data_IF_190473391910
#
_entry.id   IF_190473391910
#
_cell.length_a   1.000
_cell.length_b   1.000
_cell.length_c   1.000
_cell.angle_alpha   90.00
_cell.angle_beta   90.00
_cell.angle_gamma   90.00
#
_symmetry.space_group_name_H-M   'P 1'
#
loop_
_entity.id
_entity.type
_entity.pdbx_description
1 polymer ?
#
# COMPACT_ATOMS: atom_id res chain seq x y z
N UNK A 1 -16.21 11.49 -16.33
CA UNK A 1 -15.47 10.84 -15.22
C UNK A 1 -14.24 10.63 -15.71
N UNK A 2 -13.51 11.66 -14.83
CA UNK A 2 -11.79 11.51 -14.83
C UNK A 2 -11.48 10.64 -14.52
N UNK A 3 -10.41 10.57 -15.36
CA UNK A 3 -9.39 8.73 -15.27
C UNK A 3 -8.18 9.35 -15.35
N UNK A 4 -7.66 8.42 -14.64
CA UNK A 4 -5.74 9.09 -14.67
C UNK A 4 -4.81 7.58 -15.43
N UNK A 5 -3.71 7.72 -15.97
CA UNK A 5 -3.19 6.42 -16.21
C UNK A 5 -2.01 6.32 -14.72
N UNK A 6 -1.83 4.64 -14.69
CA UNK A 6 -0.88 4.47 -13.42
C UNK A 6 0.55 4.25 -14.13
N UNK A 7 1.33 4.81 -13.83
CA UNK A 7 2.34 4.65 -14.21
C UNK A 7 3.38 3.87 -14.36
N UNK A 8 2.81 2.43 -13.49
CA UNK A 8 3.61 1.47 -13.52
C UNK A 8 2.96 0.53 -14.58
N UNK A 9 1.53 0.52 -15.23
CA UNK A 9 0.94 -0.74 -15.50
C UNK A 9 0.41 0.09 -17.47
N UNK A 10 0.26 2.11 -17.09
CA UNK A 10 -0.17 2.49 -18.30
C UNK A 10 -1.87 1.72 -18.19
N UNK A 11 -2.36 1.82 -17.61
CA UNK A 11 -3.74 1.36 -17.66
C UNK A 11 -4.38 2.47 -17.13
N UNK A 12 -5.82 2.85 -17.75
CA UNK A 12 -6.81 3.81 -17.24
C UNK A 12 -7.25 3.52 -15.87
N UNK A 13 -7.15 4.05 -14.64
CA UNK A 13 -7.58 3.99 -13.61
C UNK A 13 -9.00 4.73 -13.41
N UNK A 14 -10.16 5.09 -12.67
CA UNK A 14 -10.83 5.73 -12.04
C UNK A 14 -10.14 6.40 -11.24
N UNK A 15 -10.36 7.99 -10.92
CA UNK A 15 -10.08 8.79 -10.38
C UNK A 15 -10.44 8.54 -8.74
N UNK A 16 -11.04 7.86 -7.90
CA UNK A 16 -11.36 7.30 -6.91
C UNK A 16 -10.91 6.37 -6.52
N UNK A 17 -9.96 5.74 -7.64
CA UNK A 17 -9.45 3.89 -7.08
C UNK A 17 -7.83 4.36 -7.66
N UNK A 18 -7.61 5.72 -8.15
CA UNK A 18 -6.28 5.79 -8.71
C UNK A 18 -5.48 6.54 -7.08
N UNK A 19 -4.16 6.36 -6.48
CA UNK A 19 -3.67 6.86 -5.96
C UNK A 19 -2.61 8.05 -6.10
N UNK A 20 -2.34 9.00 -6.18
CA UNK A 20 -1.29 9.25 -6.55
C UNK A 20 -0.02 9.55 -6.19
N UNK A 21 1.02 9.97 -6.95
CA UNK A 21 1.94 9.07 -5.93
C UNK A 21 2.14 10.66 -4.62
N UNK A 22 2.76 9.91 -4.03
CA UNK A 22 3.08 11.05 -2.53
C UNK A 22 3.91 11.88 -2.93
N UNK A 23 3.75 13.12 -2.87
CA UNK A 23 4.60 14.24 -2.83
C UNK A 23 6.06 13.67 -1.40
N UNK A 24 5.58 12.86 -0.82
CA UNK A 24 6.83 12.52 0.33
C UNK A 24 7.84 11.14 -0.48
N UNK A 25 9.20 11.47 -0.85
CA UNK A 25 9.90 10.45 -1.50
C UNK A 25 9.27 9.51 -1.02
N UNK A 26 9.97 9.12 0.34
CA UNK A 26 9.91 8.10 1.04
C UNK A 26 9.02 7.05 0.84
N UNK A 27 7.90 7.39 1.14
CA UNK A 27 6.78 6.80 0.37
C UNK A 27 6.22 6.02 -0.58
N UNK A 28 7.01 6.90 -2.01
CA UNK A 28 7.03 6.26 -3.66
C UNK A 28 8.39 5.19 -3.01
N UNK A 29 9.09 5.55 -2.70
CA UNK A 29 10.29 4.72 -2.40
C UNK A 29 10.06 3.65 -1.95
N UNK A 30 9.71 3.36 -0.92
CA UNK A 30 9.19 1.98 -0.04
C UNK A 30 7.99 1.27 -0.97
N UNK A 31 7.45 2.38 -1.87
CA UNK A 31 6.12 1.73 -2.36
C UNK A 31 6.62 1.17 -3.89
N UNK A 32 7.67 1.30 -3.90
CA UNK A 32 8.60 1.04 -5.52
C UNK A 32 9.59 -0.33 -4.67
N UNK A 33 10.01 -0.14 -3.88
CA UNK A 33 10.59 -1.52 -3.08
C UNK A 33 10.03 -2.48 -2.65
N UNK A 34 8.69 -2.19 -2.44
CA UNK A 34 7.96 -3.41 -1.91
C UNK A 34 7.47 -4.28 -3.31
N UNK A 35 7.50 -3.53 -4.46
CA UNK A 35 7.24 -3.98 -6.10
C UNK A 35 8.50 -4.55 -6.13
N UNK A 36 9.54 -3.81 -6.01
CA UNK A 36 10.67 -4.87 -6.41
C UNK A 36 10.57 -6.54 -5.56
N UNK A 37 11.12 -6.27 -3.99
CA UNK A 37 10.97 -7.16 -3.14
C UNK A 37 9.87 -8.81 -3.88
N UNK A 38 8.86 -7.71 -4.35
CA UNK A 38 7.79 -9.00 -4.33
C UNK A 38 8.16 -9.73 -5.98
N UNK A 39 9.09 -8.90 -6.96
CA UNK A 39 9.10 -9.15 -8.51
C UNK A 39 8.32 -8.68 -9.46
N UNK A 40 7.67 -7.99 -8.72
CA UNK A 40 6.29 -7.10 -9.97
C UNK A 40 7.30 -6.20 -10.60
N UNK A 41 7.94 -5.54 -10.73
CA UNK A 41 8.85 -4.68 -11.31
C UNK A 41 10.32 -5.10 -10.92
N UNK A 42 11.10 -4.97 -11.93
CA UNK A 42 12.21 -4.67 -11.75
C UNK A 42 13.05 -3.58 -11.47
N UNK A 43 14.37 -3.74 -10.92
CA UNK A 43 14.83 -2.38 -10.03
C UNK A 43 15.14 -1.02 -11.30
N UNK A 44 15.45 -1.45 -12.63
CA UNK A 44 15.60 -0.64 -13.19
C UNK A 44 14.33 0.75 -13.82
N UNK A 45 13.42 -0.21 -13.99
CA UNK A 45 11.92 0.26 -13.86
C UNK A 45 11.50 0.84 -12.80
N UNK A 46 12.04 0.00 -11.64
CA UNK A 46 11.13 0.99 -10.22
C UNK A 46 12.44 2.16 -10.46
N UNK A 47 13.52 2.70 -10.63
CA UNK A 47 14.82 3.91 -10.62
C UNK A 47 14.02 5.32 -12.11
N UNK A 48 13.59 4.36 -13.15
CA UNK A 48 12.99 5.07 -14.21
C UNK A 48 11.60 5.49 -13.55
N UNK A 49 10.76 5.18 -12.89
CA UNK A 49 9.13 5.13 -12.76
C UNK A 49 9.55 6.60 -11.22
N UNK A 50 10.45 5.96 -10.21
CA UNK A 50 11.36 7.14 -8.90
C UNK A 50 11.29 8.23 -9.85
N UNK A 51 12.73 8.62 -10.49
CA UNK A 51 12.50 10.14 -11.27
C UNK A 51 11.71 10.66 -11.80
N UNK A 52 10.99 9.77 -12.82
CA UNK A 52 9.90 10.35 -13.51
C UNK A 52 8.92 11.57 -12.42
N UNK A 53 8.71 10.28 -11.33
CA UNK A 53 7.81 11.10 -10.34
C UNK A 53 8.12 12.34 -9.68
N UNK A 54 9.81 12.31 -9.63
CA UNK A 54 10.26 13.21 -8.73
C UNK A 54 10.63 14.47 -9.53
N UNK A 55 10.67 14.56 -10.63
CA UNK A 55 10.66 15.31 -11.95
C UNK A 55 9.27 16.37 -12.08
N UNK A 56 8.19 15.41 -11.73
CA UNK A 56 7.02 16.23 -12.05
C UNK A 56 6.04 16.48 -10.76
N UNK A 57 5.75 18.32 -11.25
CA UNK A 57 5.33 19.07 -9.62
C UNK A 57 3.63 18.17 -10.17
N UNK A 58 2.88 17.77 -10.97
CA UNK A 58 1.65 17.34 -10.55
C UNK A 58 1.34 15.98 -9.91
N UNK A 59 2.82 15.30 -9.62
CA UNK A 59 2.84 14.18 -9.30
C UNK A 59 1.77 13.13 -10.40
N UNK A 60 2.29 11.74 -10.04
CA UNK A 60 1.74 10.54 -10.99
C UNK A 60 0.86 9.74 -10.15
N UNK A 61 0.23 8.71 -10.96
CA UNK A 61 -0.58 8.11 -10.83
C UNK A 61 -0.57 6.80 -10.49
N UNK A 62 -1.04 5.64 -9.63
CA UNK A 62 -0.83 4.56 -9.10
C UNK A 62 -2.45 3.56 -8.83
N UNK A 63 -2.55 2.71 -9.83
CA UNK A 63 -3.60 2.11 -9.41
C UNK A 63 -3.72 1.17 -8.18
N UNK A 64 -4.88 1.34 -8.09
CA UNK A 64 -5.11 0.06 -6.63
C UNK A 64 -4.48 -0.92 -6.74
N UNK A 65 -4.60 -0.96 -7.45
CA UNK A 65 -4.01 -3.29 -7.64
C UNK A 65 -2.81 -3.12 -7.60
N UNK A 66 -1.85 -2.18 -7.73
CA UNK A 66 -0.08 -2.31 -7.43
C UNK A 66 -0.14 -1.77 -5.89
N UNK A 67 -1.31 -0.91 -5.43
CA UNK A 67 -0.82 -0.90 -4.14
C UNK A 67 -1.30 -1.50 -3.14
N UNK A 68 -2.61 -2.30 -3.50
CA UNK A 68 -2.89 -3.75 -2.69
C UNK A 68 -1.51 -4.60 -3.12
N UNK A 69 -1.14 -5.02 -3.82
CA UNK A 69 0.28 -5.95 -4.19
C UNK A 69 1.18 -5.04 -3.42
N UNK A 70 1.29 -4.07 -3.23
CA UNK A 70 2.47 -3.67 -2.12
C UNK A 70 2.29 -4.18 -0.74
N UNK A 71 0.77 -3.92 -0.87
CA UNK A 71 0.38 -3.75 1.16
C UNK A 71 0.62 -5.78 1.56
N UNK A 72 -0.19 -6.25 0.47
CA UNK A 72 0.03 -7.99 0.45
C UNK A 72 0.94 -8.32 0.56
N UNK A 73 2.11 -7.92 0.13
CA UNK A 73 3.64 -8.24 -0.45
C UNK A 73 4.27 -7.59 1.35
N UNK A 74 3.66 -6.73 1.81
CA UNK A 74 4.20 -6.00 3.23
C UNK A 74 3.96 -6.74 4.39
N UNK A 75 2.44 -7.43 4.27
CA UNK A 75 1.61 -7.87 5.05
C UNK A 75 2.11 -9.45 5.28
N UNK A 76 2.43 -10.11 4.22
CA UNK A 76 2.70 -11.40 4.18
C UNK A 76 4.18 -11.50 4.36
N UNK A 77 5.33 -10.88 4.17
CA UNK A 77 6.38 -10.43 4.70
C UNK A 77 6.55 -10.40 6.62
N UNK A 78 5.99 -9.49 7.23
CA UNK A 78 5.62 -9.39 8.45
C UNK A 78 5.06 -10.69 9.09
N UNK A 79 3.58 -10.91 8.33
CA UNK A 79 3.01 -12.34 9.23
C UNK A 79 4.29 -13.80 9.10
N UNK A 80 5.03 -13.53 8.14
CA UNK A 80 6.08 -15.08 8.47
C UNK A 80 5.61 -16.08 8.45
N UNK A 81 4.21 -16.16 7.45
CA UNK A 81 3.93 -18.09 7.33
C UNK A 81 2.95 -18.04 8.77
N UNK A 82 2.36 -17.17 9.48
CA UNK A 82 0.78 -17.08 10.26
C UNK A 82 -0.18 -17.52 9.27
N UNK A 83 -0.82 -18.43 9.65
CA UNK A 83 -1.94 -18.38 8.64
C UNK A 83 -3.22 -18.17 9.57
N UNK A 84 -3.85 -18.06 10.82
CA UNK A 84 -4.46 -18.00 11.11
C UNK A 84 -5.06 -16.31 11.18
N UNK A 85 -6.35 -16.05 11.10
CA UNK A 85 -6.91 -14.80 10.95
C UNK A 85 -6.95 -13.85 11.49
N UNK A 86 -7.46 -14.55 13.05
CA UNK A 86 -7.36 -13.71 14.16
C UNK A 86 -5.55 -13.35 14.83
N UNK A 87 -4.57 -14.02 14.72
CA UNK A 87 -3.31 -14.16 15.05
C UNK A 87 -2.57 -13.26 14.36
N UNK A 88 -3.01 -13.03 12.76
CA UNK A 88 -2.58 -12.19 11.82
C UNK A 88 -3.28 -10.95 12.49
N UNK A 89 -4.67 -10.54 12.60
CA UNK A 89 -5.30 -9.17 12.99
C UNK A 89 -4.00 -8.47 13.99
N UNK A 90 -4.06 -10.10 15.10
CA UNK A 90 -3.40 -9.67 16.97
C UNK A 90 -2.00 -8.86 16.34
N UNK A 91 -1.42 -9.71 15.55
CA UNK A 91 -0.21 -9.53 15.15
C UNK A 91 0.28 -8.01 14.24
N UNK A 92 -0.41 -7.76 12.83
CA UNK A 92 -0.41 -6.93 13.04
C UNK A 92 -0.95 -5.44 13.68
N UNK A 93 -1.83 -5.82 14.09
CA UNK A 93 -2.32 -4.58 15.43
C UNK A 93 -1.07 -4.29 16.48
N UNK A 94 0.27 -5.19 16.71
CA UNK A 94 1.12 -4.85 17.70
C UNK A 94 1.69 -4.29 16.91
N UNK A 95 2.17 -4.60 15.50
CA UNK A 95 2.97 -3.83 14.61
C UNK A 95 2.76 -2.35 14.74
N UNK A 96 1.42 -1.90 14.27
CA UNK A 96 0.87 -0.67 14.61
C UNK A 96 1.04 0.42 15.60
N UNK A 97 0.95 -0.16 17.12
CA UNK A 97 1.01 0.61 17.87
C UNK A 97 2.28 -0.22 19.26
N UNK A 98 3.01 -0.83 18.85
CA UNK A 98 4.64 -0.94 19.20
C UNK A 98 5.55 -0.66 18.75
N UNK A 99 6.69 0.64 19.09
CA UNK A 99 7.41 0.92 18.10
C UNK A 99 8.87 0.76 17.56
N UNK A 100 8.84 -0.74 17.94
CA UNK A 100 10.26 -1.05 17.50
C UNK A 100 10.83 -2.55 17.18
N UNK A 101 10.17 -3.67 17.63
CA UNK A 101 10.43 -5.08 17.33
C UNK A 101 9.42 -5.91 16.62
N UNK A 102 8.59 -5.50 16.18
CA UNK A 102 7.69 -6.78 15.45
C UNK A 102 7.77 -6.35 13.75
N UNK A 103 8.89 -5.64 12.97
CA UNK A 103 8.98 -5.65 11.83
C UNK A 103 10.09 -6.46 11.68
N UNK A 104 10.24 -7.57 11.13
CA UNK A 104 11.67 -8.82 10.78
C UNK A 104 12.68 -7.32 10.11
N UNK A 105 13.97 -7.46 10.89
CA UNK A 105 15.18 -7.18 10.89
C UNK A 105 15.93 -7.39 9.37
N UNK A 106 15.56 -8.16 8.82
CA UNK A 106 15.65 -8.91 7.32
C UNK A 106 15.11 -8.19 5.97
N UNK A 107 13.62 -8.07 6.61
CA UNK A 107 12.78 -7.42 5.81
C UNK A 107 13.31 -5.88 5.51
N UNK A 108 13.42 -5.00 6.81
CA UNK A 108 13.83 -3.86 6.88
C UNK A 108 15.30 -3.66 5.92
N UNK A 109 16.36 -4.36 6.17
CA UNK A 109 17.44 -4.20 5.43
C UNK A 109 17.43 -4.19 3.91
N UNK A 110 16.18 -5.91 3.82
CA UNK A 110 16.31 -5.59 2.23
C UNK A 110 15.67 -4.33 1.48
N UNK A 111 14.42 -3.59 2.06
CA UNK A 111 13.94 -2.51 1.75
C UNK A 111 14.73 -0.91 1.63
N UNK A 112 15.38 -1.22 2.83
CA UNK A 112 16.28 -0.45 2.85
C UNK A 112 17.14 0.06 1.77
N UNK A 113 17.81 -1.50 1.29
CA UNK A 113 18.67 -1.24 0.23
C UNK A 113 18.15 -1.11 -1.37
N UNK A 114 17.03 -1.71 -1.36
CA UNK A 114 15.99 -1.15 -2.31
C UNK A 114 16.30 0.12 -2.55
N UNK A 115 15.55 0.82 -1.81
CA UNK A 115 15.23 2.06 -1.41
C UNK A 115 16.90 2.98 -1.88
N UNK A 116 17.89 2.47 -1.04
CA UNK A 116 19.20 3.05 -1.17
C UNK A 116 19.42 2.95 -2.98
N UNK A 117 19.21 1.89 -3.57
CA UNK A 117 19.56 1.74 -4.98
C UNK A 117 18.24 3.06 -5.85
N UNK A 118 17.26 3.45 -5.09
CA UNK A 118 16.74 4.68 -5.84
C UNK A 118 17.04 5.88 -5.55
N UNK A 119 17.77 6.10 -4.39
CA UNK A 119 18.31 7.06 -3.90
C UNK A 119 19.65 7.06 -3.16
N UNK A 120 20.30 6.74 -2.52
CA UNK A 120 21.67 6.75 -1.95
C UNK A 120 21.42 7.88 -0.74
N UNK A 121 20.44 8.62 -0.56
CA UNK A 121 20.47 9.45 0.58
C UNK A 121 19.09 9.14 1.81
N UNK A 122 18.59 7.78 1.30
CA UNK A 122 17.68 7.24 1.95
C UNK A 122 17.66 6.70 2.95
N UNK A 123 16.75 7.28 4.19
CA UNK A 123 17.14 6.63 5.20
C UNK A 123 15.08 6.02 5.44
N UNK A 124 15.29 4.52 5.79
CA UNK A 124 14.38 4.47 5.62
C UNK A 124 13.86 3.93 7.30
N UNK A 125 12.86 4.61 7.69
CA UNK A 125 12.18 4.50 9.08
C UNK A 125 11.22 3.61 9.19
N UNK A 126 11.05 3.09 10.56
CA UNK A 126 9.73 2.10 10.69
C UNK A 126 8.30 2.63 10.78
N UNK A 127 8.57 3.64 10.86
CA UNK A 127 7.49 5.03 11.45
C UNK A 127 6.76 5.04 9.11
N UNK A 128 7.19 4.68 8.68
CA UNK A 128 6.89 4.39 7.36
C UNK A 128 6.16 3.39 6.65
N UNK A 129 6.69 2.19 7.20
CA UNK A 129 6.51 0.45 7.39
C UNK A 129 4.85 1.05 8.11
N UNK A 130 4.81 1.06 8.60
CA UNK A 130 3.75 1.14 10.02
C UNK A 130 2.44 2.06 9.64
N UNK A 131 2.92 3.04 8.91
CA UNK A 131 2.20 4.21 8.15
C UNK A 131 1.42 3.58 6.76
N UNK A 132 2.30 2.98 6.21
CA UNK A 132 1.91 2.41 4.89
C UNK A 132 0.95 1.02 5.15
N UNK A 133 0.88 0.29 6.50
CA UNK A 133 0.41 -0.52 6.85
C UNK A 133 -0.93 -0.06 7.40
N UNK A 134 -0.86 0.84 7.72
CA UNK A 134 -2.26 1.10 8.25
C UNK A 134 -2.97 2.42 7.61
N UNK A 135 -2.35 2.62 6.78
CA UNK A 135 -3.21 2.84 5.43
C UNK A 135 -3.95 1.84 4.65
N UNK A 136 -2.95 0.95 4.16
CA UNK A 136 -3.68 -0.46 3.64
C UNK A 136 -5.19 -1.09 4.05
N UNK A 137 -4.98 -1.37 5.40
CA UNK A 137 -5.90 -1.55 6.43
C UNK A 137 -6.77 -1.20 6.39
N UNK A 138 -6.80 0.51 6.83
CA UNK A 138 -7.86 1.10 6.67
C UNK A 138 -8.66 1.24 5.51
N UNK A 139 -8.39 0.81 4.72
CA UNK A 139 -8.49 1.73 3.54
C UNK A 139 -9.41 0.03 2.63
N UNK A 140 -8.45 -1.04 2.81
CA UNK A 140 -8.83 -2.26 1.71
C UNK A 140 -9.31 -3.28 3.03
N UNK A 141 -9.00 -3.70 3.93
CA UNK A 141 -9.13 -4.09 5.22
C UNK A 141 -8.54 -5.25 5.27
N UNK A 142 -8.38 -6.13 6.30
CA UNK A 142 -7.40 -7.32 6.40
C UNK A 142 -7.89 -8.61 5.25
N UNK A 143 -9.24 -8.86 4.59
CA UNK A 143 -9.44 -9.84 4.31
C UNK A 143 -8.97 -9.38 2.64
N UNK A 144 -9.45 -8.03 2.68
CA UNK A 144 -8.14 -8.11 0.47
C UNK A 144 -6.71 -8.11 0.94
N UNK A 145 -6.38 -7.80 2.10
CA UNK A 145 -4.83 -7.96 2.02
C UNK A 145 -4.21 -9.24 2.20
N UNK A 146 -5.18 -10.22 2.61
CA UNK A 146 -4.98 -11.59 2.65
C UNK A 146 -5.38 -12.13 1.43
N UNK A 147 -6.00 -11.74 0.63
CA UNK A 147 -6.58 -12.22 -0.90
C UNK A 147 -8.08 -12.71 -0.92
N UNK A 148 -8.33 -13.04 0.12
CA UNK A 148 -9.75 -13.77 0.48
C UNK A 148 -10.59 -12.56 0.39
N UNK A 149 -10.77 -11.85 -0.25
CA UNK A 149 -11.60 -10.99 -0.66
C UNK A 149 -11.21 -10.48 -2.23
N UNK A 150 -12.04 -10.51 -3.40
CA UNK A 150 -11.87 -9.46 -4.64
C UNK A 150 -12.25 -8.03 -4.43
N UNK A 151 -11.57 -7.04 -5.10
CA UNK A 151 -11.47 -6.00 -5.39
C UNK A 151 -13.29 -5.56 -5.51
N UNK A 152 -13.81 -5.81 -6.59
CA UNK A 152 -15.41 -5.91 -6.64
C UNK A 152 -16.19 -6.23 -5.78
N UNK A 153 -15.70 -6.95 -4.89
CA UNK A 153 -16.67 -7.60 -3.68
C UNK A 153 -16.52 -6.64 -2.39
N UNK A 154 -14.79 -5.80 -2.21
CA UNK A 154 -14.83 -4.62 -1.17
C UNK A 154 -15.64 -3.61 -1.57
N UNK A 155 -15.92 -3.45 -3.07
CA UNK A 155 -16.40 -2.23 -3.69
C UNK A 155 -18.36 -2.10 -3.35
N UNK A 156 -18.46 -3.69 -3.45
CA UNK A 156 -19.86 -3.96 -3.19
C UNK A 156 -20.43 -3.38 -1.39
N UNK A 157 -19.54 -4.24 -0.63
CA UNK A 157 -19.19 -3.87 0.94
C UNK A 157 -19.42 -2.60 1.45
N UNK A 158 -18.39 -1.92 0.57
CA UNK A 158 -18.37 -0.30 1.26
C UNK A 158 -19.57 0.48 0.90
N UNK A 159 -19.96 0.16 -0.62
CA UNK A 159 -21.62 1.01 -1.05
C UNK A 159 -22.85 0.45 0.10
N UNK A 160 -22.81 -0.94 0.15
CA UNK A 160 -23.79 -1.55 1.52
C UNK A 160 -23.79 -0.69 3.15
N UNK A 161 -22.36 -0.24 2.95
CA UNK A 161 -22.08 0.52 4.42
C UNK A 161 -22.72 2.05 3.95
N UNK A 162 -21.88 2.19 3.27
CA UNK A 162 -21.84 3.61 3.21
C UNK A 162 -23.67 4.00 2.66
N UNK A 163 -24.36 3.10 2.39
CA UNK A 163 -26.11 3.38 2.59
C UNK A 163 -26.54 3.15 3.33
N UNK A 164 -25.88 1.82 4.09
CA UNK A 164 -26.46 1.89 5.45
C UNK A 164 -26.47 3.04 6.81
N UNK A 165 -25.39 3.62 6.24
CA UNK A 165 -25.26 5.12 7.10
C UNK A 165 -25.93 6.43 6.73
N UNK A 166 -26.29 6.57 5.33
CA UNK A 166 -27.29 7.13 4.67
C UNK A 166 -28.47 7.08 5.64
N UNK A 167 -29.18 5.80 5.42
CA UNK A 167 -30.50 5.31 6.30
C UNK A 167 -30.51 5.66 7.58
N UNK A 168 -29.21 5.50 8.07
CA UNK A 168 -29.55 5.76 9.72
C UNK A 168 -29.30 7.19 10.01
N UNK A 169 -28.91 7.94 9.15
CA UNK A 169 -28.94 9.48 9.09
C UNK A 169 -30.29 10.29 8.64
N UNK A 170 -31.30 9.27 7.76
CA UNK A 170 -32.63 9.72 7.60
C UNK A 170 -33.67 9.23 8.48
N UNK A 171 -33.53 8.36 9.44
CA UNK A 171 -34.59 8.11 10.91
C UNK A 171 -34.31 8.98 11.67
N UNK A 172 -33.80 10.01 11.99
CA UNK A 172 -33.66 11.29 13.11
C UNK A 172 -34.36 12.25 12.24
N UNK A 173 -35.52 12.47 11.58
CA UNK A 173 -36.58 13.42 11.47
C UNK A 173 -38.06 12.87 11.55
#
# INVERSE_FOLDING_TARGET
>A
MTRHICIICNKRCQKAKSRRSSVAPHRLGLMLALLVHSGKIDIEKSKSIYQCCRQTRKGKHFCEIHFIETAQTLVGELCGGITDYMEIQLHLDICMTRNSDSIPVELFDRLQQYMRMLDESFILEEKEITRLLNEALSRYGLAMLLGKEDISTMYKRKRRLEGKVRNKLICFY
#
